data_IF_710494895265
#
_entry.id   IF_710494895265
#
_cell.length_a   1.000
_cell.length_b   1.000
_cell.length_c   1.000
_cell.angle_alpha   90.00
_cell.angle_beta   90.00
_cell.angle_gamma   90.00
#
_symmetry.space_group_name_H-M   'P 1'
#
loop_
_entity.id
_entity.type
_entity.pdbx_description
1 polymer ?
#
# COMPACT_ATOMS: atom_id res chain seq x y z
N UNK A 1 3.27 41.25 -14.08
CA UNK A 1 2.38 40.20 -15.16
C UNK A 1 0.98 39.91 -14.59
N UNK A 2 0.18 40.22 -14.77
CA UNK A 2 -1.24 40.48 -14.09
C UNK A 2 -1.64 39.20 -13.82
N UNK A 3 -1.93 38.66 -12.25
CA UNK A 3 -2.39 37.94 -11.65
C UNK A 3 -3.78 36.98 -12.56
N UNK A 4 -4.53 37.85 -13.24
CA UNK A 4 -6.21 37.75 -14.37
C UNK A 4 -5.28 36.83 -15.48
N UNK A 5 -4.25 36.77 -16.29
CA UNK A 5 -3.54 36.36 -17.15
C UNK A 5 -3.24 35.11 -16.97
N UNK A 6 -2.29 35.05 -15.41
CA UNK A 6 -1.79 33.81 -15.19
C UNK A 6 -3.18 32.46 -14.62
N UNK A 7 -4.24 33.13 -14.13
CA UNK A 7 -5.30 32.30 -14.17
C UNK A 7 -6.30 31.80 -15.42
N UNK A 8 -5.90 32.75 -16.88
CA UNK A 8 -6.70 32.29 -17.69
C UNK A 8 -5.89 31.31 -18.53
N UNK A 9 -4.05 31.79 -18.34
CA UNK A 9 -3.67 30.34 -18.69
C UNK A 9 -3.82 29.35 -17.81
N UNK A 10 -3.40 29.07 -16.60
CA UNK A 10 -4.15 28.21 -15.92
C UNK A 10 -5.43 27.04 -16.46
N UNK A 11 -6.61 28.35 -16.40
CA UNK A 11 -7.99 27.73 -17.05
C UNK A 11 -7.85 26.76 -18.43
N UNK A 12 -6.87 27.89 -19.25
CA UNK A 12 -6.92 27.19 -20.69
C UNK A 12 -5.65 26.11 -20.80
N UNK A 13 -5.16 25.85 -19.83
CA UNK A 13 -4.18 24.53 -20.09
C UNK A 13 -5.06 23.44 -19.30
N UNK A 14 -5.99 23.69 -17.93
CA UNK A 14 -6.80 22.55 -17.62
C UNK A 14 -7.21 22.18 -18.90
N UNK A 15 -7.88 23.47 -19.74
CA UNK A 15 -8.85 22.83 -20.70
C UNK A 15 -8.82 22.83 -21.63
N UNK A 16 -7.39 22.27 -22.33
CA UNK A 16 -6.69 22.02 -23.35
C UNK A 16 -6.26 20.38 -23.02
N UNK A 17 -6.08 20.27 -21.46
CA UNK A 17 -5.84 19.12 -20.79
C UNK A 17 -6.91 18.36 -20.87
N UNK A 18 -7.94 18.95 -20.36
CA UNK A 18 -9.80 17.64 -20.93
C UNK A 18 -9.72 17.68 -22.02
N UNK A 19 -9.39 18.35 -23.05
CA UNK A 19 -9.67 18.36 -24.36
C UNK A 19 -8.91 16.89 -24.65
N UNK A 20 -7.70 17.15 -24.52
CA UNK A 20 -6.55 15.77 -24.75
C UNK A 20 -7.34 14.99 -24.10
N UNK A 21 -7.48 15.09 -23.02
CA UNK A 21 -8.39 13.94 -22.39
C UNK A 21 -9.03 13.27 -22.59
N UNK A 22 -10.24 13.90 -22.86
CA UNK A 22 -11.59 13.57 -24.25
C UNK A 22 -11.17 12.82 -25.49
N UNK A 23 -10.13 13.45 -25.92
CA UNK A 23 -9.62 13.18 -27.21
C UNK A 23 -8.69 11.61 -27.40
N UNK A 24 -7.83 11.37 -26.05
CA UNK A 24 -7.12 10.31 -26.09
C UNK A 24 -8.09 8.62 -25.40
N UNK A 25 -9.20 9.47 -24.50
CA UNK A 25 -10.62 8.55 -24.49
C UNK A 25 -11.66 8.44 -25.24
N UNK A 26 -12.28 9.68 -26.36
CA UNK A 26 -12.89 9.33 -27.07
C UNK A 26 -12.30 9.03 -28.55
N UNK A 27 -11.07 9.79 -28.66
CA UNK A 27 -10.17 9.65 -30.31
C UNK A 27 -9.81 8.75 -30.81
N UNK A 28 -10.14 7.84 -31.75
CA UNK A 28 -10.22 6.97 -32.65
C UNK A 28 -9.92 5.61 -32.36
N UNK A 29 -10.60 5.20 -31.71
CA UNK A 29 -10.42 3.91 -31.12
C UNK A 29 -10.87 2.88 -30.06
N UNK A 30 -11.95 3.57 -29.39
CA UNK A 30 -12.76 2.47 -28.39
C UNK A 30 -13.49 2.44 -28.60
N UNK A 31 -12.96 0.68 -29.16
CA UNK A 31 -14.36 -0.52 -29.82
C UNK A 31 -14.28 -1.10 -28.26
N UNK A 32 -15.29 -1.11 -28.07
CA UNK A 32 -15.86 -2.15 -26.53
C UNK A 32 -16.99 -2.88 -27.53
N UNK A 33 -15.84 -4.03 -27.94
CA UNK A 33 -16.88 -5.11 -28.69
C UNK A 33 -17.51 -5.96 -27.22
N UNK A 34 -18.97 -6.20 -27.05
CA UNK A 34 -19.75 -6.89 -26.09
C UNK A 34 -19.97 -8.05 -26.65
N UNK A 35 -19.42 -9.47 -27.01
CA UNK A 35 -20.84 -10.61 -27.57
C UNK A 35 -20.32 -10.55 -28.85
N UNK A 36 -18.99 -9.89 -29.30
CA UNK A 36 -18.94 -9.71 -30.69
C UNK A 36 -19.79 -8.90 -31.44
N UNK A 37 -20.42 -8.08 -31.49
CA UNK A 37 -21.09 -7.16 -32.02
C UNK A 37 -20.33 -5.82 -31.49
N UNK A 38 -20.11 -4.98 -32.41
CA UNK A 38 -19.55 -3.77 -32.32
C UNK A 38 -20.60 -2.62 -32.33
N UNK A 39 -20.71 -2.00 -30.93
CA UNK A 39 -21.22 -1.03 -30.42
C UNK A 39 -20.53 0.06 -30.93
N UNK A 40 -20.79 0.53 -32.45
CA UNK A 40 -20.44 2.00 -32.75
C UNK A 40 -21.02 2.65 -32.62
N UNK A 41 -21.04 4.55 -32.07
CA UNK A 41 -21.77 5.26 -31.90
C UNK A 41 -21.84 5.96 -30.87
N UNK A 42 -22.96 6.83 -30.26
CA UNK A 42 -22.86 7.71 -29.03
C UNK A 42 -23.03 7.01 -27.81
N UNK A 43 -23.43 5.62 -28.38
CA UNK A 43 -24.06 5.07 -26.72
C UNK A 43 -23.38 3.93 -26.35
N UNK A 44 -22.51 3.57 -27.86
CA UNK A 44 -20.92 3.05 -27.33
C UNK A 44 -20.29 3.63 -26.47
N UNK A 45 -19.83 4.94 -26.60
CA UNK A 45 -19.19 5.70 -26.04
C UNK A 45 -19.22 5.58 -24.67
N UNK A 46 -20.72 5.63 -24.24
CA UNK A 46 -21.37 5.99 -23.21
C UNK A 46 -20.55 4.50 -22.42
N UNK A 47 -21.36 3.91 -23.42
CA UNK A 47 -21.20 2.31 -22.63
C UNK A 47 -19.53 2.23 -22.02
N UNK A 48 -18.48 2.66 -23.11
CA UNK A 48 -17.26 2.56 -22.79
C UNK A 48 -16.45 2.74 -21.81
N UNK A 49 -17.14 4.22 -21.43
CA UNK A 49 -16.69 5.20 -20.35
C UNK A 49 -17.20 4.62 -19.39
N UNK A 50 -18.40 4.57 -18.93
CA UNK A 50 -19.31 3.39 -17.81
C UNK A 50 -18.04 2.40 -17.33
N UNK A 51 -17.84 1.35 -18.43
CA UNK A 51 -17.46 0.14 -18.07
C UNK A 51 -15.74 0.32 -17.98
N UNK A 52 -15.23 0.99 -18.47
CA UNK A 52 -13.79 1.63 -18.63
C UNK A 52 -13.88 1.95 -17.49
N UNK A 53 -14.54 3.04 -16.85
CA UNK A 53 -14.38 3.96 -15.75
C UNK A 53 -14.47 3.04 -14.23
N UNK A 54 -15.72 2.57 -14.00
CA UNK A 54 -16.51 1.52 -13.56
C UNK A 54 -14.70 0.40 -13.09
N UNK A 55 -14.26 0.18 -14.15
CA UNK A 55 -13.37 -1.16 -14.36
C UNK A 55 -12.62 -0.48 -13.38
N UNK A 56 -11.76 0.67 -13.74
CA UNK A 56 -10.70 1.21 -13.18
C UNK A 56 -10.81 1.12 -11.53
N UNK A 57 -12.16 1.78 -11.11
CA UNK A 57 -12.29 1.97 -9.88
C UNK A 57 -12.43 0.70 -9.25
N UNK A 58 -13.03 -0.72 -9.92
CA UNK A 58 -13.15 -1.53 -9.40
C UNK A 58 -11.52 -2.19 -8.97
N UNK A 59 -10.77 -2.46 -10.23
CA UNK A 59 -9.30 -2.72 -10.53
C UNK A 59 -8.20 -1.68 -9.02
N UNK A 60 -9.02 -0.31 -9.43
CA UNK A 60 -8.05 0.28 -8.12
C UNK A 60 -8.54 -0.22 -5.94
N UNK A 61 -9.78 -0.53 -6.16
CA UNK A 61 -10.17 -1.09 -4.83
C UNK A 61 -9.58 -2.59 -4.75
N UNK A 62 -9.48 -3.35 -5.49
CA UNK A 62 -9.05 -4.87 -5.31
C UNK A 62 -7.58 -4.44 -5.26
N UNK A 63 -6.76 -3.83 -5.95
CA UNK A 63 -5.22 -3.19 -6.16
C UNK A 63 -4.84 -3.06 -4.33
N UNK A 64 -5.91 -2.07 -3.70
CA UNK A 64 -5.66 -1.45 -2.61
C UNK A 64 -5.80 -2.67 -1.48
N UNK A 65 -6.64 -3.26 -1.62
CA UNK A 65 -7.00 -4.73 -1.07
C UNK A 65 -5.63 -5.41 -0.92
N UNK A 66 -5.25 -6.02 -1.69
CA UNK A 66 -4.07 -6.84 -2.53
C UNK A 66 -2.73 -5.99 -1.72
N UNK A 67 -2.76 -5.01 -1.67
CA UNK A 67 -1.52 -4.49 -0.96
C UNK A 67 -1.93 -4.24 0.13
N UNK A 68 -2.36 -4.13 0.85
CA UNK A 68 -2.83 -4.12 2.88
C UNK A 68 -2.65 -5.42 3.19
N UNK A 69 -3.06 -6.20 2.28
CA UNK A 69 -2.94 -8.15 2.33
C UNK A 69 -1.43 -8.64 2.30
N UNK A 70 -0.68 -7.86 1.45
CA UNK A 70 0.37 -8.16 1.33
C UNK A 70 1.67 -7.65 2.58
N UNK A 71 1.31 -6.14 2.82
CA UNK A 71 1.69 -5.27 3.69
C UNK A 71 1.88 -6.34 5.00
N UNK A 72 0.61 -7.02 5.58
CA UNK A 72 0.03 -7.51 6.59
C UNK A 72 1.29 -9.03 6.78
N UNK A 73 0.64 -9.70 5.58
CA UNK A 73 1.81 -10.93 5.26
C UNK A 73 3.41 -10.80 5.32
N UNK A 74 3.80 -9.62 5.01
CA UNK A 74 5.27 -9.76 4.60
C UNK A 74 5.76 -9.01 6.02
N UNK A 75 4.98 -8.29 7.14
CA UNK A 75 5.01 -7.80 8.64
C UNK A 75 4.66 -8.89 9.06
N UNK A 76 3.98 -10.13 8.84
CA UNK A 76 4.02 -10.95 9.94
C UNK A 76 4.84 -12.48 9.59
N UNK A 77 5.70 -12.46 7.82
CA UNK A 77 6.31 -13.28 7.46
C UNK A 77 7.77 -13.04 8.32
N UNK A 78 8.24 -11.42 7.80
CA UNK A 78 9.17 -10.88 8.92
C UNK A 78 9.64 -11.19 10.47
N UNK A 79 8.54 -11.23 11.10
CA UNK A 79 8.04 -11.39 12.51
C UNK A 79 8.42 -12.98 12.67
N UNK A 80 7.96 -13.42 12.58
CA UNK A 80 7.97 -14.99 12.51
C UNK A 80 9.06 -15.30 12.10
N UNK A 81 9.95 -14.70 10.43
CA UNK A 81 11.52 -15.46 10.29
C UNK A 81 12.50 -15.22 11.46
N UNK A 82 12.35 -13.64 11.87
CA UNK A 82 13.00 -13.32 12.95
C UNK A 82 12.95 -14.48 14.12
N UNK A 83 11.83 -14.09 14.47
CA UNK A 83 11.22 -15.15 15.84
C UNK A 83 12.04 -17.09 15.61
N UNK A 84 12.00 -17.14 14.41
CA UNK A 84 12.49 -18.80 14.05
C UNK A 84 13.60 -18.85 14.21
N UNK A 85 14.66 -17.85 13.65
CA UNK A 85 15.77 -17.78 13.73
C UNK A 85 16.20 -17.12 15.34
N UNK A 86 15.84 -16.51 15.90
CA UNK A 86 16.06 -16.67 17.32
C UNK A 86 16.07 -17.73 17.89
N UNK A 87 14.81 -18.77 17.94
CA UNK A 87 14.51 -20.04 18.27
C UNK A 87 15.41 -20.77 18.02
N UNK A 88 15.71 -20.82 16.71
CA UNK A 88 17.04 -21.70 15.93
C UNK A 88 18.10 -21.63 16.82
N UNK A 89 18.84 -20.57 17.26
CA UNK A 89 20.00 -19.63 17.53
C UNK A 89 20.27 -20.59 19.46
N UNK A 90 19.15 -20.39 19.72
CA UNK A 90 18.54 -20.84 21.41
C UNK A 90 18.73 -22.73 21.40
N UNK A 91 18.42 -23.04 20.40
CA UNK A 91 18.76 -24.69 20.58
C UNK A 91 19.92 -24.85 20.46
N UNK A 92 21.00 -24.27 19.30
CA UNK A 92 21.67 -24.61 19.02
C UNK A 92 22.44 -24.09 20.17
N UNK A 93 23.00 -23.23 20.66
CA UNK A 93 23.11 -22.67 22.31
C UNK A 93 23.00 -23.96 23.22
N UNK A 94 21.67 -24.40 23.74
CA UNK A 94 21.29 -25.60 24.22
C UNK A 94 22.22 -26.92 23.77
N UNK A 95 22.50 -26.96 22.68
CA UNK A 95 23.15 -28.15 22.49
C UNK A 95 24.64 -28.32 22.36
N UNK A 96 25.28 -26.64 22.23
CA UNK A 96 26.78 -26.88 22.67
C UNK A 96 26.98 -26.51 23.94
N UNK A 97 25.71 -26.64 24.80
CA UNK A 97 26.22 -26.44 26.53
C UNK A 97 24.89 -26.83 27.67
N UNK A 98 24.74 -27.60 27.75
CA UNK A 98 23.39 -27.97 28.10
C UNK A 98 23.00 -27.38 29.61
N UNK A 99 24.19 -26.52 30.37
CA UNK A 99 24.41 -25.81 31.13
C UNK A 99 24.03 -24.47 31.23
N UNK A 100 23.84 -23.48 30.02
CA UNK A 100 23.34 -22.62 29.66
C UNK A 100 21.87 -22.44 29.55
N UNK A 101 21.01 -23.36 29.68
CA UNK A 101 20.03 -23.89 29.47
C UNK A 101 19.19 -23.08 30.72
N UNK A 102 19.28 -23.05 31.99
CA UNK A 102 18.38 -22.91 33.36
C UNK A 102 19.39 -21.46 33.84
N UNK A 103 19.98 -20.80 32.93
CA UNK A 103 20.58 -19.37 33.17
C UNK A 103 19.81 -18.43 31.93
N UNK A 104 19.67 -19.06 31.00
CA UNK A 104 19.28 -18.20 29.35
C UNK A 104 17.61 -17.76 30.29
N UNK A 105 16.80 -18.51 30.90
CA UNK A 105 15.72 -18.24 31.12
C UNK A 105 15.69 -17.02 31.96
N UNK A 106 16.05 -17.10 33.17
CA UNK A 106 16.20 -15.92 34.03
C UNK A 106 16.86 -13.98 32.86
N UNK A 107 17.80 -14.40 32.09
CA UNK A 107 18.28 -13.55 31.37
C UNK A 107 16.93 -12.91 30.53
N UNK A 108 16.78 -13.37 29.97
CA UNK A 108 15.77 -13.50 28.50
C UNK A 108 14.32 -12.77 29.79
N UNK A 109 13.85 -13.52 30.71
CA UNK A 109 13.06 -12.69 31.56
C UNK A 109 13.10 -11.57 31.98
N UNK A 110 14.86 -10.96 32.65
CA UNK A 110 15.09 -9.57 32.98
C UNK A 110 15.36 -8.74 31.47
N UNK A 111 15.36 -9.62 30.37
CA UNK A 111 15.84 -8.78 29.37
C UNK A 111 13.85 -8.13 29.09
N UNK A 112 13.12 -9.06 28.89
CA UNK A 112 11.70 -8.38 28.61
C UNK A 112 11.02 -7.52 29.46
N UNK A 113 11.36 -7.81 30.71
CA UNK A 113 10.70 -6.91 31.85
C UNK A 113 11.70 -5.28 31.85
N UNK A 114 12.84 -5.45 31.15
CA UNK A 114 13.20 -4.33 31.43
C UNK A 114 13.11 -3.45 30.30
N UNK A 115 12.85 -4.10 28.97
CA UNK A 115 12.54 -3.46 27.11
C UNK A 115 11.49 -2.87 27.55
N UNK A 116 10.29 -4.05 28.20
CA UNK A 116 8.58 -2.99 28.19
C UNK A 116 8.57 -1.53 28.37
N UNK A 117 9.41 -1.36 29.84
CA UNK A 117 9.11 0.23 30.50
C UNK A 117 9.95 0.85 29.23
N UNK A 118 10.68 0.76 28.67
CA UNK A 118 11.63 1.75 27.74
C UNK A 118 11.02 1.93 26.48
N UNK A 119 10.20 0.81 26.23
CA UNK A 119 9.34 1.32 25.06
C UNK A 119 8.27 2.01 25.54
N UNK A 120 7.54 2.34 26.47
CA UNK A 120 6.48 2.93 27.19
C UNK A 120 6.72 4.52 27.13
N UNK A 121 8.08 4.58 27.94
CA UNK A 121 8.37 5.84 27.89
C UNK A 121 9.18 6.75 26.67
N UNK A 122 9.38 5.98 25.77
CA UNK A 122 9.89 6.43 24.61
C UNK A 122 8.68 7.16 23.77
N UNK A 123 7.06 6.31 24.40
CA UNK A 123 6.17 6.42 23.19
C UNK A 123 5.63 7.66 23.60
N UNK A 124 5.83 7.72 25.48
CA UNK A 124 5.69 9.11 26.23
C UNK A 124 5.92 10.16 25.81
N UNK A 125 7.31 10.03 25.83
CA UNK A 125 8.10 11.29 24.97
C UNK A 125 7.70 11.60 23.91
N UNK A 126 7.58 11.11 22.58
CA UNK A 126 6.53 11.15 21.15
C UNK A 126 5.36 11.49 21.73
N UNK A 127 5.07 11.78 22.48
CA UNK A 127 3.51 12.35 22.51
C UNK A 127 3.44 13.41 23.48
N UNK A 128 4.55 13.94 24.17
CA UNK A 128 4.69 15.33 24.74
C UNK A 128 4.50 16.17 23.44
N UNK A 129 3.90 17.20 22.41
CA UNK A 129 4.18 17.86 21.92
C UNK A 129 5.04 18.82 22.77
N UNK A 130 6.17 19.45 22.23
CA UNK A 130 6.22 20.75 22.73
C UNK A 130 6.33 22.05 21.59
#
# INVERSE_FOLDING_TARGET
>A
MNTNAKKLIFAAVIFLLAIAACQSIFGDGMHVNIDGDEFDGPVGAVLSVFFGGAGILLAGLIMTCVAVFLCLLFAGLGILAVAGVALAAVIVMACVSPLLLPLLIPIGLYWIFVSRPRKQRLQATLQQPV
#
